data_IF_543294509276
#
_entry.id   IF_543294509276
#
_cell.length_a   1.000
_cell.length_b   1.000
_cell.length_c   1.000
_cell.angle_alpha   90.00
_cell.angle_beta   90.00
_cell.angle_gamma   90.00
#
_symmetry.space_group_name_H-M   'P 1'
#
loop_
_entity.id
_entity.type
_entity.pdbx_description
1 polymer ?
#
# COMPACT_ATOMS: atom_id res chain seq x y z
N UNK A 1 1.48 24.80 -5.31
CA UNK A 1 0.11 24.60 -5.37
C UNK A 1 -0.15 26.32 -5.35
N UNK A 2 -0.99 26.72 -6.08
CA UNK A 2 -1.24 28.06 -6.20
C UNK A 2 -3.17 28.31 -5.45
N UNK A 3 -2.79 28.94 -3.98
CA UNK A 3 -4.06 29.02 -3.44
C UNK A 3 -4.71 30.39 -3.69
N UNK A 4 -5.65 30.24 -3.76
CA UNK A 4 -6.60 31.85 -4.10
C UNK A 4 -6.83 32.03 -3.19
N UNK A 5 -6.53 32.88 -2.04
CA UNK A 5 -7.21 33.89 -1.07
C UNK A 5 -7.82 34.97 -1.35
N UNK A 6 -8.97 35.42 -0.92
CA UNK A 6 -9.42 36.60 -0.57
C UNK A 6 -9.28 37.54 0.61
N UNK A 7 -8.80 38.34 0.81
CA UNK A 7 -8.56 39.36 1.70
C UNK A 7 -10.13 40.00 2.31
N UNK A 8 -10.39 39.34 3.50
CA UNK A 8 -11.35 40.35 4.09
C UNK A 8 -11.59 41.54 4.68
N UNK A 9 -10.92 42.22 3.55
CA UNK A 9 -11.20 44.17 3.80
C UNK A 9 -12.40 44.17 3.70
N UNK A 10 -13.27 45.03 4.62
CA UNK A 10 -14.33 45.45 4.76
C UNK A 10 -14.70 46.25 3.51
N UNK A 11 -13.76 46.89 2.69
CA UNK A 11 -13.86 47.56 1.80
C UNK A 11 -13.92 46.88 0.24
N UNK A 12 -14.64 46.60 -0.43
CA UNK A 12 -14.82 45.84 -1.58
C UNK A 12 -13.74 46.61 -2.90
N UNK A 13 -13.03 47.87 -2.68
CA UNK A 13 -12.04 48.26 -3.11
C UNK A 13 -10.40 47.81 -3.31
N UNK A 14 -10.34 47.08 -1.50
CA UNK A 14 -9.03 46.84 -1.04
C UNK A 14 -8.89 45.21 -1.27
N UNK A 15 -9.84 44.42 -2.17
CA UNK A 15 -10.22 43.13 -2.21
C UNK A 15 -9.27 42.93 -3.26
N UNK A 16 -7.88 42.18 -2.74
CA UNK A 16 -6.84 41.59 -3.73
C UNK A 16 -7.24 40.82 -3.69
N UNK A 17 -6.92 39.38 -5.07
CA UNK A 17 -6.63 38.67 -5.04
C UNK A 17 -5.22 38.24 -5.16
N UNK A 18 -4.88 37.30 -3.60
CA UNK A 18 -3.88 36.66 -3.39
C UNK A 18 -3.49 35.83 -3.61
N UNK A 19 -2.50 35.39 -4.50
CA UNK A 19 -1.89 34.06 -5.00
C UNK A 19 -1.00 33.74 -4.06
N UNK A 20 -0.87 32.23 -3.48
CA UNK A 20 0.12 31.83 -3.02
C UNK A 20 0.59 30.38 -3.94
N UNK A 21 1.71 30.88 -4.44
CA UNK A 21 2.73 29.76 -5.03
C UNK A 21 3.16 28.74 -3.68
N UNK A 22 3.37 27.38 -3.99
CA UNK A 22 4.22 26.66 -3.00
C UNK A 22 4.43 25.17 -4.40
N UNK A 23 5.94 25.99 -4.41
CA UNK A 23 6.17 24.57 -4.96
C UNK A 23 7.34 23.93 -3.93
N UNK A 24 7.33 22.60 -4.03
CA UNK A 24 7.68 21.66 -3.40
C UNK A 24 8.59 20.95 -4.28
N UNK A 25 9.96 21.00 -3.81
CA UNK A 25 11.10 19.96 -4.98
C UNK A 25 11.44 18.90 -4.28
N UNK A 26 11.01 18.76 -2.95
CA UNK A 26 11.55 18.07 -2.27
C UNK A 26 11.14 16.08 -2.44
N UNK A 27 12.15 15.13 -2.15
CA UNK A 27 12.17 14.14 -2.75
C UNK A 27 10.53 13.35 -1.15
N UNK A 28 9.25 13.26 -2.01
CA UNK A 28 8.48 12.32 -1.10
C UNK A 28 8.76 11.23 -0.84
N UNK A 29 8.89 10.96 0.58
CA UNK A 29 8.71 9.59 0.79
C UNK A 29 7.15 9.09 1.58
N UNK A 30 6.89 7.91 0.56
CA UNK A 30 5.63 7.25 0.92
C UNK A 30 6.06 5.62 1.39
N UNK A 31 5.02 5.31 2.02
CA UNK A 31 4.70 3.94 2.27
C UNK A 31 3.83 3.39 2.49
N UNK A 32 2.94 2.19 1.55
CA UNK A 32 2.23 1.51 1.16
C UNK A 32 2.16 0.48 1.70
N UNK A 33 1.10 -0.68 2.07
CA UNK A 33 1.06 -1.72 2.78
C UNK A 33 -0.08 -2.41 2.91
N UNK A 34 -0.46 -3.13 2.55
CA UNK A 34 -1.43 -4.60 2.14
C UNK A 34 -1.12 -5.76 2.86
N UNK A 35 -2.48 -5.54 3.74
CA UNK A 35 -2.46 -6.85 4.57
C UNK A 35 -3.38 -7.97 3.69
N UNK A 36 -2.52 -9.06 3.18
CA UNK A 36 -2.96 -9.87 1.93
C UNK A 36 -3.93 -11.02 3.04
N UNK A 37 -3.71 -11.28 4.03
CA UNK A 37 -4.74 -12.45 5.26
C UNK A 37 -5.98 -11.48 4.91
N UNK A 38 -6.42 -10.04 4.83
CA UNK A 38 -7.36 -9.28 4.88
C UNK A 38 -8.22 -9.20 3.68
N UNK A 39 -7.45 -9.34 2.96
CA UNK A 39 -7.32 -9.25 1.19
C UNK A 39 -9.09 -10.32 0.90
N UNK A 40 -10.12 -9.57 1.44
CA UNK A 40 -11.26 -10.47 0.28
C UNK A 40 -11.43 -11.57 1.53
N UNK A 41 -10.95 -11.00 2.62
CA UNK A 41 -11.25 -12.52 3.82
C UNK A 41 -11.96 -11.74 4.92
N UNK A 42 -12.70 -11.78 5.64
CA UNK A 42 -13.35 -11.60 7.03
C UNK A 42 -13.14 -12.70 8.05
N UNK A 43 -13.52 -12.01 9.24
CA UNK A 43 -13.20 -13.11 10.42
C UNK A 43 -14.57 -12.61 11.35
N UNK A 44 -15.15 -14.03 12.11
CA UNK A 44 -15.93 -13.60 13.08
C UNK A 44 -15.27 -14.08 14.11
N UNK A 45 -15.34 -13.94 15.25
CA UNK A 45 -15.29 -14.35 16.92
C UNK A 45 -16.33 -15.70 16.83
N UNK A 46 -15.72 -16.47 17.19
CA UNK A 46 -17.29 -17.65 17.55
C UNK A 46 -17.36 -17.81 19.09
N UNK A 47 -18.21 -17.52 20.07
CA UNK A 47 -18.29 -17.45 21.53
C UNK A 47 -19.54 -18.55 21.76
N UNK A 48 -19.35 -19.25 22.91
CA UNK A 48 -20.40 -19.95 23.50
C UNK A 48 -20.98 -19.57 24.96
N UNK A 49 -22.00 -18.77 25.06
CA UNK A 49 -22.32 -17.68 25.90
C UNK A 49 -21.41 -16.57 26.06
N UNK A 50 -20.27 -16.21 27.06
CA UNK A 50 -19.53 -15.42 27.39
C UNK A 50 -18.15 -15.95 27.10
N UNK A 51 -17.89 -17.04 27.05
CA UNK A 51 -16.49 -17.91 26.52
C UNK A 51 -16.08 -17.49 24.56
N UNK A 52 -14.83 -17.24 24.49
CA UNK A 52 -14.21 -17.31 23.09
C UNK A 52 -13.62 -18.55 22.72
N UNK A 53 -14.46 -19.28 21.69
CA UNK A 53 -13.93 -20.74 21.35
C UNK A 53 -13.06 -20.55 20.24
N UNK A 54 -12.47 -19.35 19.69
CA UNK A 54 -11.75 -18.97 18.41
C UNK A 54 -11.82 -17.99 17.68
N UNK A 55 -11.59 -18.31 16.34
CA UNK A 55 -11.65 -17.12 15.26
C UNK A 55 -12.16 -18.11 14.11
N UNK A 56 -12.55 -17.79 13.25
CA UNK A 56 -14.16 -18.16 11.83
C UNK A 56 -13.65 -17.32 11.10
N UNK A 57 -12.56 -17.49 10.13
CA UNK A 57 -12.32 -16.92 8.90
C UNK A 57 -13.72 -17.22 7.25
N UNK A 58 -14.42 -16.38 6.84
CA UNK A 58 -14.78 -15.78 5.58
C UNK A 58 -14.19 -15.22 4.37
N UNK A 59 -14.22 -16.31 3.34
CA UNK A 59 -13.65 -16.02 2.02
C UNK A 59 -14.90 -15.77 0.99
N UNK A 60 -14.50 -14.37 0.81
CA UNK A 60 -15.37 -13.47 -0.29
C UNK A 60 -15.10 -13.19 -1.56
N UNK A 61 -13.73 -13.79 -2.33
CA UNK A 61 -13.51 -14.02 -3.33
C UNK A 61 -12.54 -15.41 -3.51
N UNK A 62 -11.95 -15.45 -4.72
CA UNK A 62 -11.62 -16.76 -5.38
C UNK A 62 -9.83 -16.03 -5.35
N UNK A 63 -9.53 -17.16 -5.33
CA UNK A 63 -7.64 -17.35 -4.93
C UNK A 63 -7.60 -16.01 -6.57
N UNK A 64 -7.85 -16.17 -7.72
CA UNK A 64 -7.41 -15.46 -8.73
C UNK A 64 -8.11 -14.10 -8.44
N UNK A 65 -9.15 -13.77 -8.12
CA UNK A 65 -9.47 -12.49 -7.92
C UNK A 65 -9.06 -11.83 -6.72
N UNK A 66 -8.17 -12.46 -5.81
CA UNK A 66 -7.46 -12.17 -4.78
C UNK A 66 -5.88 -11.32 -4.95
N UNK A 67 -5.34 -12.05 -6.08
CA UNK A 67 -4.14 -12.21 -6.35
C UNK A 67 -4.64 -11.40 -7.61
N UNK A 68 -5.37 -10.96 -8.50
CA UNK A 68 -5.47 -9.82 -9.03
C UNK A 68 -5.54 -8.22 -8.56
N UNK A 69 -6.46 -8.26 -7.73
CA UNK A 69 -6.75 -7.54 -6.38
C UNK A 69 -5.21 -7.18 -5.77
N UNK A 70 -4.55 -7.68 -5.64
CA UNK A 70 -2.89 -7.58 -5.20
C UNK A 70 -2.45 -7.12 -6.49
N UNK A 71 -2.42 -7.36 -7.19
CA UNK A 71 -1.77 -6.79 -8.17
C UNK A 71 -2.05 -5.52 -8.90
N UNK A 72 -3.75 -4.90 -8.25
CA UNK A 72 -3.92 -3.81 -8.93
C UNK A 72 -3.42 -2.70 -7.74
N UNK A 73 -3.34 -3.16 -6.57
CA UNK A 73 -2.59 -2.70 -5.34
C UNK A 73 -1.32 -2.29 -5.72
N UNK A 74 -0.13 -3.32 -6.60
CA UNK A 74 0.84 -3.07 -6.81
C UNK A 74 1.37 -1.71 -7.63
N UNK A 75 0.16 -2.44 -8.73
CA UNK A 75 0.48 -1.33 -10.43
C UNK A 75 -0.19 -0.13 -9.96
N UNK A 76 -1.18 0.45 -8.79
CA UNK A 76 -1.27 1.57 -8.38
C UNK A 76 -0.20 2.61 -7.45
N UNK A 77 0.71 1.81 -6.99
CA UNK A 77 1.84 2.31 -6.18
C UNK A 77 2.47 2.68 -6.98
N UNK A 78 2.95 2.10 -8.29
CA UNK A 78 3.70 2.30 -9.40
C UNK A 78 3.68 3.97 -10.37
N UNK A 79 2.38 4.16 -10.41
CA UNK A 79 1.36 5.35 -11.32
C UNK A 79 0.58 6.15 -9.77
N UNK A 80 1.41 6.33 -9.06
CA UNK A 80 0.08 7.55 -8.12
C UNK A 80 0.61 9.00 -8.66
N UNK A 81 -0.84 9.62 -9.25
CA UNK A 81 -1.01 10.62 -9.61
C UNK A 81 -2.38 11.17 -8.55
N UNK A 82 -2.22 12.24 -7.94
CA UNK A 82 -3.13 12.97 -7.57
C UNK A 82 -3.83 13.85 -8.10
N UNK A 83 -5.04 13.75 -9.01
CA UNK A 83 -5.69 14.43 -10.09
C UNK A 83 -6.62 15.19 -9.13
N UNK A 84 -6.90 15.73 -7.62
CA UNK A 84 -7.42 16.09 -6.94
C UNK A 84 -7.37 17.49 -7.04
N UNK A 85 -6.28 18.23 -7.58
CA UNK A 85 -5.82 19.61 -7.80
C UNK A 85 -5.19 19.73 -8.79
N UNK A 86 -5.25 20.42 -10.03
CA UNK A 86 -4.25 20.85 -10.92
C UNK A 86 -2.70 21.57 -10.28
N UNK A 87 -2.46 22.02 -9.18
CA UNK A 87 -1.75 22.29 -8.53
C UNK A 87 -0.65 21.29 -8.27
N UNK A 88 -1.57 20.13 -8.11
CA UNK A 88 -0.54 18.67 -7.77
C UNK A 88 0.19 18.18 -8.88
N UNK A 89 -0.81 18.21 -9.62
CA UNK A 89 -0.67 17.15 -11.00
C UNK A 89 0.73 17.64 -11.58
N UNK A 90 1.23 19.02 -11.37
CA UNK A 90 2.51 19.28 -11.69
C UNK A 90 3.77 18.44 -10.78
N UNK A 91 3.79 17.71 -9.93
CA UNK A 91 4.44 16.71 -8.70
C UNK A 91 4.28 15.59 -9.33
N UNK A 92 5.47 14.85 -10.72
CA UNK A 92 5.46 13.46 -10.31
C UNK A 92 5.45 13.06 -9.48
N UNK A 93 4.06 11.88 -9.01
CA UNK A 93 3.98 10.96 -7.77
C UNK A 93 4.83 9.74 -7.84
N UNK A 94 5.62 9.34 -9.22
CA UNK A 94 5.91 8.21 -9.65
C UNK A 94 7.50 8.23 -8.97
N UNK A 95 7.64 6.63 -8.24
CA UNK A 95 8.67 6.35 -7.36
C UNK A 95 9.99 6.40 -8.47
N UNK A 96 11.03 7.16 -7.44
CA UNK A 96 12.67 7.10 -8.14
C UNK A 96 13.25 5.85 -7.58
N UNK A 97 12.83 5.34 -6.58
CA UNK A 97 13.93 4.39 -6.23
C UNK A 97 12.46 3.60 -5.00
N UNK A 98 12.26 2.60 -4.54
CA UNK A 98 11.45 1.52 -4.38
C UNK A 98 11.86 0.39 -3.56
N UNK A 99 11.34 -0.68 -2.56
CA UNK A 99 11.58 -1.18 -1.49
C UNK A 99 10.19 -1.94 -2.41
N UNK A 100 10.09 -3.01 -2.74
CA UNK A 100 8.51 -4.09 -2.48
C UNK A 100 9.18 -5.18 -1.63
N UNK A 101 8.32 -5.33 -0.52
CA UNK A 101 8.48 -6.42 0.26
C UNK A 101 7.26 -7.41 0.15
N UNK A 102 7.65 -8.61 0.03
CA UNK A 102 6.65 -9.96 0.44
C UNK A 102 7.13 -10.67 1.75
N UNK A 103 6.03 -10.31 2.78
CA UNK A 103 6.45 -10.74 3.79
C UNK A 103 5.05 -11.56 4.60
N UNK A 104 5.73 -12.49 5.34
CA UNK A 104 4.53 -13.07 5.92
C UNK A 104 4.74 -12.74 7.60
N UNK A 105 5.58 -11.80 8.00
CA UNK A 105 5.44 -11.15 9.28
C UNK A 105 4.87 -9.86 9.24
N UNK A 106 4.19 -9.63 9.89
CA UNK A 106 3.46 -8.11 9.87
C UNK A 106 4.43 -7.12 10.65
N UNK A 107 5.25 -6.56 9.70
CA UNK A 107 6.65 -5.94 10.40
C UNK A 107 6.49 -4.12 9.43
N UNK A 108 7.02 -3.27 10.13
CA UNK A 108 7.16 -1.86 9.31
C UNK A 108 8.25 -1.13 9.45
N UNK A 109 9.02 -2.31 9.53
CA UNK A 109 10.06 -1.80 9.78
C UNK A 109 11.25 -1.39 8.16
N UNK A 110 10.79 -1.92 7.17
CA UNK A 110 10.93 -2.16 5.93
C UNK A 110 11.31 -0.44 5.47
N UNK A 111 9.75 0.21 6.14
CA UNK A 111 9.08 1.04 5.49
C UNK A 111 10.36 2.46 6.00
N UNK A 112 11.38 2.50 6.35
CA UNK A 112 12.26 2.82 6.97
C UNK A 112 13.81 3.05 5.84
N UNK A 113 13.72 2.00 5.08
CA UNK A 113 14.76 1.23 4.66
C UNK A 113 15.41 2.27 3.54
N UNK A 114 14.37 3.54 2.81
CA UNK A 114 14.73 4.28 1.58
C UNK A 114 15.34 5.49 2.10
N UNK A 115 14.72 6.01 3.91
CA UNK A 115 15.21 6.87 4.46
C UNK A 115 16.70 7.08 5.36
N UNK A 116 16.99 5.54 5.63
CA UNK A 116 17.99 5.25 6.52
C UNK A 116 19.24 5.36 5.90
N UNK A 117 20.47 5.44 6.85
CA UNK A 117 21.41 5.29 6.43
C UNK A 117 22.04 3.95 6.10
N UNK A 118 23.05 3.92 5.38
CA UNK A 118 23.52 2.57 4.74
C UNK A 118 23.93 1.24 5.24
N UNK A 119 24.05 1.38 6.80
CA UNK A 119 24.44 0.63 8.09
C UNK A 119 22.81 0.05 8.87
N UNK A 120 21.82 0.71 8.38
CA UNK A 120 20.66 0.65 8.45
C UNK A 120 19.92 -0.42 7.78
N UNK A 121 20.01 0.44 6.25
CA UNK A 121 20.02 -0.56 5.14
C UNK A 121 20.19 -2.00 5.03
N UNK A 122 21.28 -2.32 5.59
CA UNK A 122 22.15 -3.81 5.75
C UNK A 122 21.38 -4.49 6.66
N UNK A 123 21.20 -3.52 7.70
CA UNK A 123 20.35 -4.51 8.79
C UNK A 123 18.99 -4.48 8.16
N UNK A 124 18.14 -3.64 8.18
CA UNK A 124 16.80 -3.88 7.33
C UNK A 124 16.90 -5.30 6.32
N UNK A 125 17.63 -5.16 5.44
CA UNK A 125 17.79 -6.93 4.53
C UNK A 125 18.14 -7.55 5.15
N UNK A 126 18.80 -7.72 6.21
CA UNK A 126 19.55 -9.05 6.49
C UNK A 126 18.66 -9.25 7.76
N UNK A 127 17.51 -8.42 8.69
CA UNK A 127 16.63 -9.05 8.87
C UNK A 127 15.73 -9.62 7.95
N UNK A 128 14.96 -8.75 6.87
CA UNK A 128 14.12 -9.28 6.14
C UNK A 128 14.90 -10.94 5.41
N UNK A 129 15.90 -10.97 5.20
CA UNK A 129 16.30 -12.50 4.77
C UNK A 129 16.61 -13.89 5.54
N UNK A 130 16.79 -13.24 7.02
CA UNK A 130 16.33 -14.18 7.95
C UNK A 130 15.30 -14.27 8.36
N UNK A 131 14.23 -13.65 7.95
CA UNK A 131 12.76 -14.15 8.32
C UNK A 131 11.88 -15.08 7.03
N UNK A 132 12.62 -14.97 5.79
CA UNK A 132 12.47 -15.60 4.72
C UNK A 132 11.33 -14.72 3.98
N UNK A 133 11.39 -13.46 4.22
CA UNK A 133 11.13 -12.20 3.56
C UNK A 133 11.58 -12.22 1.84
N UNK A 134 10.63 -11.94 0.87
CA UNK A 134 10.96 -11.96 -0.32
C UNK A 134 10.82 -10.57 -0.54
N UNK A 135 11.95 -9.46 -0.94
CA UNK A 135 12.16 -8.19 -1.59
C UNK A 135 12.91 -7.61 -3.34
N UNK A 136 12.25 -6.32 -3.39
CA UNK A 136 13.09 -6.50 -4.88
C UNK A 136 13.33 -4.93 -4.75
N UNK A 137 14.45 -4.53 -5.00
CA UNK A 137 15.22 -2.68 -4.68
C UNK A 137 14.89 -2.09 -6.34
N UNK A 138 14.34 -1.33 -6.32
CA UNK A 138 14.28 -0.36 -7.67
C UNK A 138 15.30 1.17 -7.06
N UNK A 139 16.01 1.49 -8.37
CA UNK A 139 16.63 2.81 -8.02
C UNK A 139 16.87 3.31 -9.72
N UNK A 140 16.36 4.44 -10.32
CA UNK A 140 16.37 4.51 -11.49
C UNK A 140 17.78 5.17 -11.56
N UNK A 141 18.44 5.84 -10.57
CA UNK A 141 20.18 5.96 -11.00
C UNK A 141 21.46 4.75 -10.62
N UNK A 142 20.52 3.27 -10.51
CA UNK A 142 21.33 2.21 -11.16
C UNK A 142 20.95 1.32 -12.15
N UNK A 143 21.48 0.63 -12.35
CA UNK A 143 21.27 -0.56 -13.29
C UNK A 143 19.69 -1.32 -12.86
N UNK A 144 19.72 -1.46 -11.56
CA UNK A 144 18.42 -1.96 -11.13
C UNK A 144 17.05 -1.02 -10.98
N UNK A 145 16.89 -0.58 -12.14
CA UNK A 145 16.01 0.50 -12.61
C UNK A 145 14.36 -0.37 -11.20
N UNK A 146 13.43 0.81 -11.04
CA UNK A 146 11.99 0.71 -10.41
C UNK A 146 11.26 -0.22 -11.32
N UNK A 147 11.03 -0.01 -12.90
CA UNK A 147 10.73 -0.62 -13.72
C UNK A 147 10.79 -2.18 -13.65
N UNK A 148 12.13 -2.70 -13.34
CA UNK A 148 12.68 -4.06 -12.97
C UNK A 148 11.98 -4.54 -11.69
N UNK A 149 12.14 -3.58 -10.93
CA UNK A 149 11.92 -4.43 -9.83
C UNK A 149 10.07 -4.16 -8.98
N UNK A 150 9.06 -3.88 -9.89
CA UNK A 150 8.05 -3.61 -9.82
C UNK A 150 7.44 -5.28 -11.38
N UNK A 151 8.31 -5.38 -12.00
CA UNK A 151 8.24 -6.71 -13.14
C UNK A 151 8.34 -8.29 -12.60
N UNK A 152 9.75 -7.83 -11.49
CA UNK A 152 10.54 -9.06 -10.53
C UNK A 152 9.28 -9.42 -9.71
N UNK A 153 8.58 -8.37 -9.00
CA UNK A 153 7.71 -8.30 -7.67
C UNK A 153 6.43 -9.14 -8.14
N UNK A 154 5.96 -8.37 -9.71
CA UNK A 154 4.67 -8.80 -10.17
C UNK A 154 4.90 -10.54 -10.41
N UNK A 155 6.22 -10.98 -10.74
CA UNK A 155 6.45 -12.08 -11.41
C UNK A 155 6.29 -13.11 -10.13
N UNK A 156 6.88 -12.72 -9.58
CA UNK A 156 6.71 -13.36 -7.36
C UNK A 156 5.87 -13.53 -7.27
N UNK A 157 4.74 -12.66 -7.12
CA UNK A 157 2.82 -12.19 -6.94
C UNK A 157 2.53 -13.56 -7.81
N UNK A 158 2.91 -13.50 -9.08
CA UNK A 158 1.80 -14.43 -10.03
C UNK A 158 2.22 -15.90 -9.69
N UNK A 159 3.34 -16.20 -9.56
CA UNK A 159 4.17 -17.61 -9.29
C UNK A 159 3.66 -18.35 -8.29
N UNK A 160 3.43 -17.88 -6.95
CA UNK A 160 2.93 -17.94 -5.50
C UNK A 160 1.61 -17.71 -4.88
N UNK A 161 1.23 -18.35 -4.45
CA UNK A 161 0.14 -18.41 -3.67
C UNK A 161 -0.19 -17.45 -2.83
N UNK A 162 -1.36 -16.95 -2.33
CA UNK A 162 -1.37 -15.76 -1.05
C UNK A 162 -2.02 -16.61 -0.41
N UNK A 163 -1.29 -16.10 0.91
CA UNK A 163 -1.94 -16.73 2.10
C UNK A 163 -3.28 -16.59 2.41
N UNK A 164 -4.01 -18.03 3.16
CA UNK A 164 -5.31 -18.09 3.04
C UNK A 164 -5.34 -18.57 4.42
N UNK A 165 -6.16 -17.63 5.50
CA UNK A 165 -6.46 -17.99 6.49
C UNK A 165 -7.50 -18.57 6.68
N UNK A 166 -8.64 -18.90 5.70
CA UNK A 166 -9.99 -19.22 5.58
C UNK A 166 -9.49 -21.06 5.04
N UNK A 167 -8.18 -21.20 4.57
CA UNK A 167 -7.99 -22.23 4.17
C UNK A 167 -8.38 -22.76 2.36
N UNK A 168 -7.74 -23.61 1.95
CA UNK A 168 -7.75 -23.67 0.30
C UNK A 168 -9.18 -24.28 0.22
N UNK A 169 -10.06 -24.81 0.61
CA UNK A 169 -11.20 -25.36 0.33
C UNK A 169 -12.31 -24.14 1.35
N UNK A 170 -12.11 -23.38 1.40
CA UNK A 170 -12.54 -23.00 1.91
C UNK A 170 -14.23 -22.22 1.15
N UNK A 171 -15.23 -22.41 0.89
CA UNK A 171 -16.63 -21.76 0.10
C UNK A 171 -16.61 -20.50 0.23
N UNK A 172 -16.26 -19.86 -0.79
CA UNK A 172 -17.28 -18.62 -1.55
C UNK A 172 -18.01 -18.28 -0.74
N UNK A 173 -18.58 -17.42 0.07
CA UNK A 173 -19.23 -16.44 0.66
C UNK A 173 -20.05 -15.74 0.57
N UNK A 174 -21.14 -15.11 0.53
CA UNK A 174 -21.26 -13.36 0.16
C UNK A 174 -21.22 -12.80 1.48
N UNK A 175 -20.94 -11.32 1.75
CA UNK A 175 -21.14 -11.16 3.74
C UNK A 175 -21.92 -11.04 4.31
N UNK A 176 -23.22 -11.15 3.31
CA UNK A 176 -25.10 -11.38 3.89
C UNK A 176 -25.32 -12.92 4.32
N UNK A 177 -24.58 -13.47 3.79
CA UNK A 177 -24.41 -14.92 4.18
C UNK A 177 -23.50 -15.16 5.04
N UNK A 178 -22.52 -14.41 5.48
CA UNK A 178 -21.21 -14.87 6.46
C UNK A 178 -21.84 -13.94 8.00
N UNK A 179 -22.79 -13.19 7.83
CA UNK A 179 -22.91 -12.59 9.10
C UNK A 179 -24.59 -11.47 9.21
N UNK A 180 -25.12 -12.04 7.77
CA UNK A 180 -26.67 -11.62 8.03
C UNK A 180 -27.22 -12.87 8.80
N UNK A 181 -27.65 -12.11 10.29
CA UNK A 181 -28.45 -13.54 11.26
C UNK A 181 -29.69 -13.40 10.73
N UNK A 182 -30.78 -14.12 10.63
CA UNK A 182 -32.04 -14.25 10.57
C UNK A 182 -32.88 -12.91 11.04
#
# INVERSE_FOLDING_TARGET
LVRIRFDQSEDAKDQALATKEFSEYDLMHKNFFLDISALSISKAFIYEKSFNLGTKYFKHASDDERKRRARLYLDATKSMNDYASQARNAVSGEPQKVLIVFDTVLSRKASRYLVAGEQEQKNILAELEARGAKYFIGDDTTEKSVYKAYEDALAFLNANALYDPAGEDAKIVTFKDAFGGD
#
